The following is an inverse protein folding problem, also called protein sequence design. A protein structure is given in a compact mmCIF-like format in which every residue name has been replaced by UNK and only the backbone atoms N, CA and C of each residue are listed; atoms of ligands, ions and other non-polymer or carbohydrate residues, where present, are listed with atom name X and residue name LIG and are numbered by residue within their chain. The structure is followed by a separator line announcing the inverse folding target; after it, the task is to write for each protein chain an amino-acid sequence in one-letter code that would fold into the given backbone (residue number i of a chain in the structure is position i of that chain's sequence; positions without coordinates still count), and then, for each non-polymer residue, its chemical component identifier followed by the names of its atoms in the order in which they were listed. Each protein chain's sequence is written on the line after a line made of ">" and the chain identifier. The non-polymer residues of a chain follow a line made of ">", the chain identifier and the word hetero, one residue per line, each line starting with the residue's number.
data_IF_482140120190
#
_entry.id   IF_482140120190
#
_cell.length_a   1.000
_cell.length_b   1.000
_cell.length_c   1.000
_cell.angle_alpha   90.00
_cell.angle_beta   90.00
_cell.angle_gamma   90.00
#
_symmetry.space_group_name_H-M   'P 1'
#
loop_
_entity.id
_entity.type
_entity.pdbx_description
1 polymer ?
#
# COMPACT_ATOMS: atom_id res chain seq x y z
N UNK A 1 -7.64 -0.56 -2.82
CA UNK A 1 -6.36 -0.84 -2.73
C UNK A 1 -5.48 -1.10 -1.91
N UNK A 2 -4.48 -2.11 -1.51
CA UNK A 2 -3.59 -1.94 -0.27
C UNK A 2 -2.25 -1.15 -0.53
N UNK A 3 -1.73 -0.91 0.05
CA UNK A 3 -0.45 -0.03 -0.21
C UNK A 3 0.50 -0.01 1.68
N UNK A 4 1.52 -0.98 1.09
CA UNK A 4 3.16 -0.54 1.86
C UNK A 4 3.78 0.57 2.24
N UNK A 5 4.18 0.83 3.20
CA UNK A 5 4.60 2.59 3.29
C UNK A 5 5.69 2.15 3.78
N UNK A 6 7.03 2.57 3.59
CA UNK A 6 8.36 2.67 3.81
C UNK A 6 8.35 4.07 4.85
N UNK A 7 8.48 3.56 6.48
CA UNK A 7 8.80 4.92 7.08
C UNK A 7 9.61 5.62 7.25
N UNK A 8 10.89 4.80 7.02
CA UNK A 8 12.54 5.38 6.68
C UNK A 8 12.82 5.96 5.86
N UNK A 9 12.06 5.49 4.67
CA UNK A 9 12.29 6.55 3.78
C UNK A 9 11.43 7.38 3.20
N UNK A 10 10.22 7.46 3.72
CA UNK A 10 9.06 8.18 3.76
C UNK A 10 8.40 7.69 2.57
N UNK A 11 8.13 6.98 1.99
CA UNK A 11 7.24 6.68 1.01
C UNK A 11 6.62 5.06 0.25
N UNK A 12 5.98 5.01 -0.16
CA UNK A 12 5.08 3.71 -0.80
C UNK A 12 6.12 3.23 -1.91
N UNK A 13 6.32 1.89 -1.16
CA UNK A 13 7.43 0.73 -1.22
C UNK A 13 6.45 0.03 -2.52
N UNK A 14 5.05 -0.58 -1.74
CA UNK A 14 4.87 -1.53 -3.05
C UNK A 14 2.81 -1.33 -2.85
N UNK A 15 2.38 -1.73 -3.45
CA UNK A 15 0.89 -1.94 -3.58
C UNK A 15 0.06 -3.07 -4.12
N UNK A 16 -1.13 -2.96 -4.19
CA UNK A 16 -2.05 -4.53 -4.27
C UNK A 16 -3.40 -3.70 -4.58
N UNK A 17 -3.81 -3.96 -5.82
CA UNK A 17 -5.37 -3.80 -6.10
C UNK A 17 -5.98 -4.94 -5.96
N UNK A 18 -7.10 -5.18 -4.57
CA UNK A 18 -7.93 -5.90 -4.57
C UNK A 18 -9.10 -5.21 -3.55
N UNK A 19 -9.86 -6.33 -3.32
CA UNK A 19 -10.88 -5.57 -2.24
C UNK A 19 -10.05 -6.61 -0.81
N UNK A 20 -10.68 -5.75 0.48
CA UNK A 20 -10.18 -6.09 1.77
C UNK A 20 -10.47 -7.27 2.34
N UNK A 21 -9.28 -8.01 1.71
CA UNK A 21 -9.85 -10.02 1.95
C UNK A 21 -8.78 -9.80 2.47
N UNK A 22 -8.28 -11.27 2.34
CA UNK A 22 -6.59 -12.18 3.01
C UNK A 22 -6.36 -12.21 1.79
N UNK A 23 -6.52 -12.97 0.85
CA UNK A 23 -5.98 -13.27 -1.26
C UNK A 23 -5.00 -11.88 -1.07
N UNK A 24 -5.66 -10.51 -1.10
CA UNK A 24 -5.33 -9.13 -1.69
C UNK A 24 -4.07 -8.98 -0.53
N UNK A 25 -4.14 -8.88 0.91
CA UNK A 25 -3.20 -9.13 1.82
C UNK A 25 -2.34 -9.91 1.18
N UNK A 26 -2.62 -11.19 0.92
CA UNK A 26 -1.35 -12.03 0.91
C UNK A 26 -0.42 -11.50 -0.37
N UNK A 27 -1.27 -11.00 -1.43
CA UNK A 27 -0.63 -10.93 -2.71
C UNK A 27 0.17 -9.71 -2.39
N UNK A 28 -0.04 -8.80 -1.56
CA UNK A 28 0.67 -7.67 -1.12
C UNK A 28 1.62 -7.48 -0.21
N UNK A 29 1.56 -8.81 0.29
CA UNK A 29 3.06 -9.24 1.37
C UNK A 29 4.02 -9.99 0.51
N UNK A 30 3.43 -10.88 -0.30
CA UNK A 30 4.45 -11.71 -1.15
C UNK A 30 5.42 -10.33 -1.97
N UNK A 31 4.56 -9.00 -2.38
CA UNK A 31 5.69 -8.32 -3.02
C UNK A 31 6.62 -7.65 -2.15
N UNK A 32 6.35 -7.42 -0.82
CA UNK A 32 7.04 -7.09 0.45
C UNK A 32 8.17 -8.41 0.96
N UNK A 33 8.19 -9.36 0.11
CA UNK A 33 9.22 -10.34 0.17
C UNK A 33 10.52 -10.32 -0.06
N UNK A 34 10.78 -9.01 -1.00
CA UNK A 34 11.99 -8.84 -1.74
C UNK A 34 12.58 -7.77 -1.04
N UNK A 35 11.97 -7.22 0.32
CA UNK A 35 13.02 -6.02 1.71
C UNK A 35 12.87 -6.93 2.80
N UNK A 36 14.02 -6.24 3.08
CA UNK A 36 14.69 -6.96 4.63
C UNK A 36 13.34 -6.04 5.37
N UNK A 37 12.29 -6.47 6.20
CA UNK A 37 11.08 -5.85 6.96
C UNK A 37 11.69 -6.10 8.31
N UNK A 38 12.09 -5.81 9.04
CA UNK A 38 11.78 -5.78 10.67
C UNK A 38 10.53 -5.50 11.33
N UNK A 39 9.48 -4.81 11.23
CA UNK A 39 8.43 -5.03 11.64
C UNK A 39 7.53 -4.32 10.73
N UNK A 40 5.72 -4.98 10.71
CA UNK A 40 4.85 -4.64 10.12
C UNK A 40 4.09 -3.55 11.31
N UNK A 41 3.66 -2.45 10.54
CA UNK A 41 3.01 -1.69 11.55
C UNK A 41 1.64 -1.58 10.77
N UNK A 42 0.32 -2.29 11.48
CA UNK A 42 -0.90 -2.35 11.11
C UNK A 42 -2.10 -1.20 11.79
N UNK A 43 -2.86 -1.00 11.50
CA UNK A 43 -4.28 -1.25 12.21
C UNK A 43 -4.72 -2.79 12.77
N UNK A 44 -5.93 -2.86 13.58
CA UNK A 44 -6.41 -3.75 14.02
C UNK A 44 -7.42 -4.85 13.05
N UNK A 45 -7.18 -5.05 11.74
CA UNK A 45 -7.91 -5.88 10.41
C UNK A 45 -7.54 -7.06 10.72
N UNK A 46 -8.07 -7.77 10.55
CA UNK A 46 -8.04 -9.40 10.68
C UNK A 46 -7.82 -10.03 9.63
N UNK A 47 -7.67 -9.30 8.20
CA UNK A 47 -7.00 -9.95 7.50
C UNK A 47 -4.98 -9.72 7.53
N UNK A 48 -4.69 -8.90 8.83
CA UNK A 48 -2.98 -9.21 8.55
C UNK A 48 -2.82 -9.81 9.66
N UNK A 49 -3.58 -9.84 10.79
CA UNK A 49 -3.19 -11.21 11.40
C UNK A 49 -3.48 -12.78 10.93
N UNK A 50 -4.12 -12.73 9.88
CA UNK A 50 -3.69 -14.17 9.17
C UNK A 50 -2.77 -13.95 8.21
N UNK A 51 -1.81 -12.81 7.63
CA UNK A 51 -0.96 -12.48 6.80
C UNK A 51 0.65 -12.58 7.14
N UNK A 52 0.14 -11.32 8.25
CA UNK A 52 1.62 -11.40 8.91
C UNK A 52 2.24 -12.16 9.92
N UNK A 53 4.10 -12.32 9.89
CA UNK A 53 4.24 -12.99 10.93
C UNK A 53 3.95 -12.54 12.40
N UNK A 54 3.56 -13.12 12.85
CA UNK A 54 3.05 -12.75 14.25
C UNK A 54 3.59 -11.86 15.45
N UNK A 55 5.71 -12.35 15.25
CA UNK A 55 6.82 -11.96 15.67
C UNK A 55 7.06 -10.94 15.09
N UNK A 56 6.45 -10.24 14.04
CA UNK A 56 6.55 -8.56 13.25
C UNK A 56 5.69 -8.05 13.13
N UNK A 57 4.72 -8.51 12.99
CA UNK A 57 3.45 -7.53 13.84
C UNK A 57 3.18 -7.01 14.82
N UNK A 58 3.59 -5.56 14.44
CA UNK A 58 2.96 -4.70 15.44
C UNK A 58 1.34 -3.82 15.33
N UNK A 59 0.68 -3.91 16.20
CA UNK A 59 -0.74 -3.06 15.87
C UNK A 59 -0.84 -1.68 16.86
N UNK A 60 -0.45 -0.83 15.89
CA UNK A 60 -0.59 -0.14 16.49
C UNK A 60 -1.55 1.50 15.55
N UNK A 61 -1.96 2.58 16.57
CA UNK A 61 -2.71 3.16 15.55
C UNK A 61 -2.15 4.74 15.62
N UNK A 62 -0.83 4.86 16.63
CA UNK A 62 -0.12 5.95 16.32
C UNK A 62 0.66 6.04 15.01
N UNK A 63 0.96 5.01 14.74
CA UNK A 63 1.80 4.78 13.42
C UNK A 63 1.40 4.63 12.19
N UNK A 64 0.09 5.11 11.95
CA UNK A 64 -0.76 5.11 11.22
C UNK A 64 -0.81 6.51 9.99
N UNK A 65 -0.35 7.39 10.98
CA UNK A 65 -0.25 8.83 10.18
C UNK A 65 0.30 9.39 9.01
N UNK A 66 1.18 8.26 8.76
CA UNK A 66 1.89 8.76 7.66
C UNK A 66 1.76 8.16 6.49
N UNK A 67 1.52 6.69 6.68
CA UNK A 67 0.60 5.97 5.40
C UNK A 67 -1.12 6.78 5.53
N UNK A 68 -1.63 7.26 6.25
CA UNK A 68 -2.54 8.02 5.98
C UNK A 68 -2.47 8.97 4.91
N UNK A 69 -1.31 10.12 5.34
CA UNK A 69 -1.08 11.18 4.41
C UNK A 69 -0.67 11.08 3.08
N UNK A 70 0.20 9.91 3.08
CA UNK A 70 0.34 9.00 1.50
C UNK A 70 -0.54 8.59 0.46
N UNK A 71 -2.12 8.35 1.56
CA UNK A 71 -2.99 7.91 1.00
C UNK A 71 -3.86 9.16 0.39
N UNK A 72 -3.87 10.21 1.23
CA UNK A 72 -4.14 11.59 0.97
C UNK A 72 -3.83 12.11 -0.49
N UNK A 73 -1.97 12.14 -0.34
CA UNK A 73 -1.16 12.73 -1.56
C UNK A 73 -1.77 12.02 -3.04
N UNK A 74 -1.70 10.54 -2.59
CA UNK A 74 -2.49 9.69 -3.79
C UNK A 74 -3.64 10.08 -4.16
N UNK A 75 -4.60 10.26 -3.30
CA UNK A 75 -6.21 10.96 -3.54
C UNK A 75 -5.78 12.14 -4.20
N UNK A 76 -4.84 13.21 -3.66
CA UNK A 76 -4.55 14.24 -4.50
C UNK A 76 -4.33 14.65 -5.71
N UNK A 77 -2.74 13.97 -6.24
CA UNK A 77 -2.77 14.02 -7.33
C UNK A 77 -3.18 13.29 -8.56
N UNK A 78 -3.92 12.08 -7.88
CA UNK A 78 -4.19 10.83 -9.21
C UNK A 78 -6.12 11.61 -9.19
N UNK A 79 -6.92 12.52 -9.48
CA UNK A 79 -7.85 12.67 -9.49
C UNK A 79 -8.92 11.42 -9.68
N UNK A 80 -8.55 10.66 -10.33
CA UNK A 80 -9.29 9.03 -10.55
C UNK A 80 -8.88 8.03 -9.37
N UNK A 81 -8.69 8.55 -8.04
CA UNK A 81 -8.97 8.51 -7.05
C UNK A 81 -9.81 9.02 -6.09
N UNK A 82 -10.37 10.31 -6.82
CA UNK A 82 -11.02 11.10 -5.72
C UNK A 82 -12.35 11.23 -5.67
N UNK A 83 -12.98 10.41 -6.71
CA UNK A 83 -14.39 10.29 -6.70
C UNK A 83 -14.87 9.29 -7.54
N UNK A 84 -15.51 8.23 -7.01
CA UNK A 84 -16.00 7.28 -7.76
C UNK A 84 -16.73 7.13 -8.65
N UNK A 85 -17.47 7.93 -8.98
CA UNK A 85 -18.59 8.08 -10.07
C UNK A 85 -17.78 9.11 -11.27
N UNK A 86 -17.12 9.71 -11.20
CA UNK A 86 -16.52 10.87 -12.23
C UNK A 86 -15.56 10.51 -12.60
N UNK A 87 -14.47 10.14 -12.37
CA UNK A 87 -13.10 9.85 -12.81
C UNK A 87 -12.49 8.14 -12.03
N UNK A 88 -13.16 7.51 -12.95
CA UNK A 88 -13.25 5.91 -13.25
C UNK A 88 -12.42 5.44 -14.31
N UNK A 89 -11.83 4.37 -14.15
CA UNK A 89 -11.06 3.52 -15.31
C UNK A 89 -11.90 2.54 -15.71
N UNK A 90 -11.55 2.15 -16.69
CA UNK A 90 -12.41 1.21 -17.45
C UNK A 90 -11.45 -0.41 -17.45
N UNK A 91 -10.39 -0.15 -17.79
CA UNK A 91 -9.18 -0.73 -17.36
C UNK A 91 -8.57 -1.35 -16.30
N UNK A 92 -8.13 -2.70 -15.77
CA UNK A 92 -7.64 -2.57 -14.30
C UNK A 92 -6.13 -2.20 -15.02
N UNK A 93 -5.71 -2.65 -16.06
CA UNK A 93 -3.93 -2.56 -16.22
C UNK A 93 -3.83 -1.40 -16.52
N UNK A 94 -4.53 -0.20 -17.19
CA UNK A 94 -4.27 1.23 -16.77
C UNK A 94 -4.51 1.48 -15.48
N UNK A 95 -4.89 1.41 -14.42
CA UNK A 95 -4.79 1.74 -13.00
C UNK A 95 -3.81 1.07 -12.74
N UNK A 96 -3.09 -0.11 -12.44
CA UNK A 96 -1.83 -0.58 -12.63
C UNK A 96 -0.61 0.10 -12.85
N UNK A 97 -0.77 0.43 -14.33
CA UNK A 97 0.33 1.70 -15.08
C UNK A 97 0.05 2.74 -14.00
N UNK A 98 -0.65 3.37 -14.04
CA UNK A 98 -0.48 5.07 -13.32
C UNK A 98 -0.13 4.97 -12.09
N UNK A 99 -0.54 3.76 -11.09
CA UNK A 99 -0.15 3.61 -9.90
C UNK A 99 1.85 2.96 -9.88
N UNK A 100 1.95 2.19 -10.57
CA UNK A 100 3.34 1.78 -11.30
C UNK A 100 4.41 3.22 -10.95
N UNK A 101 3.56 3.60 -12.01
CA UNK A 101 4.30 5.48 -12.63
C UNK A 101 4.50 6.17 -11.38
N UNK A 102 3.79 6.34 -10.56
CA UNK A 102 3.40 7.21 -9.33
C UNK A 102 4.16 6.36 -8.11
N UNK A 103 4.64 5.46 -8.33
CA UNK A 103 5.28 4.63 -6.71
C UNK A 103 6.85 4.39 -7.64
N UNK A 104 7.15 4.20 -8.81
CA UNK A 104 8.56 4.28 -9.47
C UNK A 104 9.44 5.55 -9.92
N UNK A 105 8.71 6.92 -9.50
CA UNK A 105 9.16 7.64 -9.26
C UNK A 105 10.39 7.80 -8.02
N UNK A 106 9.86 7.06 -7.15
CA UNK A 106 10.49 6.56 -5.54
C UNK A 106 10.89 5.26 -5.84
N UNK A 107 11.22 4.62 -6.83
CA UNK A 107 11.55 3.59 -6.57
C UNK A 107 13.28 3.34 -6.64
N UNK A 108 13.34 4.45 -7.47
CA UNK A 108 15.26 4.47 -7.67
C UNK A 108 15.73 4.17 -6.67
N UNK A 109 15.85 4.65 -5.08
CA UNK A 109 16.17 4.48 -4.14
C UNK A 109 16.42 3.10 -3.59
N UNK A 110 15.50 2.02 -4.22
CA UNK A 110 15.59 0.46 -3.81
C UNK A 110 16.54 -0.26 -4.71
N UNK A 111 17.32 0.28 -6.15
CA UNK A 111 17.97 0.12 -6.62
C UNK A 111 19.32 0.19 -6.32
#
# INVERSE_FOLDING_TARGET
>A
MWIAYDRDRGQGCAFWLGSRDREACSQLFKQLNCFEVLYFCTDDYPAYREVLPKDKHVITKSETCAIEGFNLRVRHYLARFHRRTFCYSKALHMVYATLTTFFTANWEIYL
#
